data_IF_861397269653
#
_entry.id   IF_861397269653
#
_cell.length_a   1.000
_cell.length_b   1.000
_cell.length_c   1.000
_cell.angle_alpha   90.00
_cell.angle_beta   90.00
_cell.angle_gamma   90.00
#
_symmetry.space_group_name_H-M   'P 1'
#
loop_
_entity.id
_entity.type
_entity.pdbx_description
1 polymer ?
#
# COMPACT_ATOMS: atom_id res chain seq x y z
N UNK A 1 4.36 -10.99 -3.88
CA UNK A 1 5.41 -10.94 -4.10
C UNK A 1 6.69 -10.17 -2.99
N UNK A 2 8.35 -10.98 -3.38
CA UNK A 2 9.72 -10.40 -2.47
C UNK A 2 9.91 -9.52 -3.17
N UNK A 3 10.17 -8.23 -2.92
CA UNK A 3 10.39 -6.63 -3.49
C UNK A 3 11.58 -5.90 -2.29
N UNK A 4 11.60 -4.68 -2.97
CA UNK A 4 11.87 -3.62 -2.09
C UNK A 4 11.17 -3.11 -1.10
N UNK A 5 9.81 -3.50 -1.12
CA UNK A 5 9.40 -3.33 -0.21
C UNK A 5 9.14 -4.31 1.31
N UNK A 6 9.38 -5.16 0.70
CA UNK A 6 9.08 -6.22 2.08
C UNK A 6 10.79 -6.11 2.77
N UNK A 7 11.26 -5.31 3.76
CA UNK A 7 12.39 -5.22 4.32
C UNK A 7 12.50 -5.63 5.55
N UNK A 8 11.23 -5.87 6.40
CA UNK A 8 11.24 -6.38 7.72
C UNK A 8 12.33 -7.42 8.11
N UNK A 9 12.91 -7.17 9.20
CA UNK A 9 14.27 -8.19 9.90
C UNK A 9 15.15 -7.75 9.19
N UNK A 10 15.49 -7.35 7.75
CA UNK A 10 16.90 -6.88 7.28
C UNK A 10 17.79 -5.70 7.93
N UNK A 11 18.77 -5.93 7.46
CA UNK A 11 20.23 -4.94 8.29
C UNK A 11 20.90 -4.06 7.10
N UNK A 12 21.18 -3.45 7.68
CA UNK A 12 21.87 -2.64 6.68
C UNK A 12 21.52 -1.43 5.88
N UNK A 13 20.64 -0.93 6.64
CA UNK A 13 19.74 0.45 6.38
C UNK A 13 20.20 1.68 6.73
N UNK A 14 21.16 1.45 7.73
CA UNK A 14 21.31 2.19 8.78
C UNK A 14 20.80 3.01 10.03
N UNK A 15 20.91 3.76 10.88
CA UNK A 15 19.94 4.13 11.98
C UNK A 15 18.77 4.81 11.28
N UNK A 16 17.88 4.84 12.13
CA UNK A 16 16.47 5.52 12.10
C UNK A 16 16.65 6.79 12.29
N UNK A 17 16.56 7.72 11.97
CA UNK A 17 16.56 9.10 11.99
C UNK A 17 15.69 10.25 12.00
N UNK A 18 14.58 9.87 12.62
CA UNK A 18 12.99 10.90 12.26
C UNK A 18 13.30 12.14 11.98
N UNK A 19 12.96 13.04 11.73
CA UNK A 19 12.47 13.99 11.90
C UNK A 19 12.04 14.70 13.57
N UNK A 20 12.46 15.66 14.34
CA UNK A 20 11.39 15.75 15.86
C UNK A 20 10.29 15.90 15.02
N UNK A 21 8.79 15.29 15.75
CA UNK A 21 7.57 15.48 15.20
C UNK A 21 7.12 17.05 15.62
N UNK A 22 7.29 17.63 16.07
CA UNK A 22 7.12 19.40 15.75
C UNK A 22 7.56 19.43 15.27
N UNK A 23 9.10 19.70 14.45
CA UNK A 23 9.12 20.29 13.40
C UNK A 23 9.43 19.29 11.86
N UNK A 24 8.38 18.18 11.90
CA UNK A 24 8.22 17.72 10.72
C UNK A 24 7.24 18.09 9.99
N UNK A 25 7.42 18.67 8.74
CA UNK A 25 6.02 19.36 8.63
C UNK A 25 4.85 18.06 7.55
N UNK A 26 3.61 18.51 7.31
CA UNK A 26 2.73 17.16 6.63
C UNK A 26 3.78 16.78 5.11
N UNK A 27 4.28 17.82 3.96
CA UNK A 27 5.04 17.95 3.20
C UNK A 27 5.73 19.12 3.12
N UNK A 28 7.09 18.38 2.74
CA UNK A 28 7.96 18.82 2.73
C UNK A 28 8.31 19.98 1.85
N UNK A 29 7.38 19.69 0.38
CA UNK A 29 7.66 21.11 -0.83
C UNK A 29 5.98 20.44 -1.26
N UNK A 30 5.68 21.63 -2.19
CA UNK A 30 4.69 21.62 -2.80
C UNK A 30 4.21 20.96 -4.23
N UNK A 31 5.24 19.91 -4.36
CA UNK A 31 5.00 19.09 -5.83
C UNK A 31 4.53 17.21 -4.54
N UNK A 32 5.18 17.54 -3.47
CA UNK A 32 4.20 16.39 -2.81
C UNK A 32 3.11 16.29 -2.55
N UNK A 33 1.98 17.93 -2.15
CA UNK A 33 0.87 18.17 -1.78
C UNK A 33 -0.02 17.86 -3.14
N UNK A 34 0.82 18.39 -4.20
CA UNK A 34 -0.02 18.03 -5.47
C UNK A 34 -0.17 16.30 -6.17
N UNK A 35 1.21 15.88 -5.90
CA UNK A 35 1.06 14.17 -5.73
C UNK A 35 0.14 13.30 -5.17
N UNK A 36 -0.03 14.14 -3.38
CA UNK A 36 -1.04 13.67 -2.80
C UNK A 36 -2.55 13.85 -3.48
N UNK A 37 -2.85 14.99 -3.58
CA UNK A 37 -3.95 15.56 -4.33
C UNK A 37 -4.21 15.21 -5.81
N UNK A 38 -3.67 14.26 -6.32
CA UNK A 38 -3.59 13.93 -8.01
C UNK A 38 -3.72 12.54 -7.52
N UNK A 39 -3.16 11.61 -6.32
CA UNK A 39 -2.99 9.98 -6.13
C UNK A 39 -4.62 10.06 -5.59
N UNK A 40 -5.12 10.49 -4.66
CA UNK A 40 -6.56 10.79 -4.50
C UNK A 40 -7.42 11.05 -5.44
N UNK A 41 -7.41 12.13 -5.90
CA UNK A 41 -8.18 12.33 -6.85
C UNK A 41 -8.72 10.94 -8.41
N UNK A 42 -7.28 11.15 -8.75
CA UNK A 42 -7.26 9.47 -9.71
C UNK A 42 -7.55 8.22 -9.17
N UNK A 43 -7.32 8.20 -7.47
CA UNK A 43 -8.11 6.69 -7.16
C UNK A 43 -10.06 6.87 -6.92
N UNK A 44 -10.24 8.03 -6.43
CA UNK A 44 -11.85 8.32 -6.85
C UNK A 44 -12.48 8.22 -8.16
N UNK A 45 -11.67 7.78 -9.34
CA UNK A 45 -12.44 7.83 -10.37
C UNK A 45 -12.98 6.05 -10.37
N UNK A 46 -12.74 5.44 -9.38
CA UNK A 46 -12.40 3.74 -9.12
C UNK A 46 -12.27 2.96 -10.48
N UNK A 47 -10.85 3.44 -10.99
CA UNK A 47 -10.18 2.44 -11.90
C UNK A 47 -9.81 1.37 -11.16
N UNK A 48 -9.12 1.47 -9.87
CA UNK A 48 -8.22 0.41 -9.73
C UNK A 48 -8.91 0.65 -7.73
N UNK A 49 -8.96 -0.44 -7.25
CA UNK A 49 -8.80 -0.10 -5.56
C UNK A 49 -7.24 0.05 -4.94
N UNK A 50 -7.33 -0.33 -3.50
CA UNK A 50 -6.54 0.20 -2.42
C UNK A 50 -5.00 -0.98 -2.88
N UNK A 51 -5.94 -2.09 -3.23
CA UNK A 51 -4.82 -3.40 -3.16
C UNK A 51 -4.08 -3.10 -4.40
N UNK A 52 -4.74 -2.73 -5.48
CA UNK A 52 -4.48 -2.90 -6.83
C UNK A 52 -3.07 -1.16 -7.10
N UNK A 53 -3.59 -0.13 -6.13
CA UNK A 53 -2.64 1.10 -6.12
C UNK A 53 -1.05 0.36 -5.14
N UNK A 54 -1.10 -0.27 -3.82
CA UNK A 54 -0.23 -0.74 -3.20
C UNK A 54 0.43 -1.64 -4.09
N UNK A 55 -0.02 -2.56 -5.07
CA UNK A 55 0.83 -3.24 -6.01
C UNK A 55 1.70 -2.83 -6.96
N UNK A 56 0.83 -1.57 -7.33
CA UNK A 56 1.26 -0.40 -8.75
C UNK A 56 3.03 -0.53 -7.70
N UNK A 57 3.13 0.31 -6.45
CA UNK A 57 4.58 0.37 -6.00
C UNK A 57 5.12 -0.44 -5.92
N UNK A 58 4.81 -1.71 -5.14
CA UNK A 58 5.59 -2.75 -4.95
C UNK A 58 6.18 -3.47 -6.00
N UNK A 59 5.11 -3.21 -7.79
CA UNK A 59 6.54 -3.38 -9.00
C UNK A 59 7.37 -2.75 -9.14
N UNK A 60 7.37 -1.67 -9.13
CA UNK A 60 9.04 -0.92 -9.29
C UNK A 60 10.25 -1.76 -8.71
N UNK A 61 11.50 -1.26 -9.96
CA UNK A 61 12.56 -1.96 -9.87
C UNK A 61 12.66 -1.82 -8.32
N UNK A 62 13.46 -2.72 -7.18
CA UNK A 62 14.13 -2.15 -6.13
C UNK A 62 14.73 -1.86 -5.81
N UNK A 63 15.69 -0.73 -6.60
CA UNK A 63 16.66 -0.31 -6.48
C UNK A 63 16.17 1.06 -6.39
N UNK A 64 15.19 1.41 -7.52
CA UNK A 64 14.38 2.46 -7.51
C UNK A 64 13.26 2.98 -6.46
N UNK A 65 12.81 1.56 -6.10
CA UNK A 65 11.75 1.87 -4.69
C UNK A 65 12.55 2.04 -3.14
N UNK A 66 13.91 1.69 -3.46
CA UNK A 66 14.63 1.58 -1.85
C UNK A 66 15.59 3.39 -2.41
N UNK A 67 15.18 4.11 -3.42
CA UNK A 67 16.30 5.39 -3.44
C UNK A 67 15.33 6.66 -3.53
N UNK A 68 13.73 6.36 -3.72
CA UNK A 68 12.40 7.52 -3.76
C UNK A 68 12.46 7.77 -2.38
N UNK A 69 11.79 8.81 -2.33
CA UNK A 69 10.96 9.67 -1.54
C UNK A 69 9.95 9.04 -0.88
N UNK A 70 8.97 9.17 -0.40
CA UNK A 70 7.99 8.41 0.14
C UNK A 70 6.90 9.29 -1.45
N UNK A 71 6.73 10.19 -1.16
CA UNK A 71 6.16 10.84 -2.64
C UNK A 71 6.18 10.61 -3.95
N UNK A 72 7.86 10.58 -4.59
CA UNK A 72 8.10 9.90 -5.62
C UNK A 72 7.38 8.47 -5.49
N UNK A 73 7.59 7.76 -4.59
CA UNK A 73 7.02 6.35 -4.78
C UNK A 73 5.56 6.69 -4.87
N UNK A 74 4.99 7.44 -4.59
CA UNK A 74 3.61 7.35 -4.59
C UNK A 74 3.00 7.92 -6.01
N UNK A 75 3.95 8.99 -6.55
CA UNK A 75 4.26 9.41 -8.19
C UNK A 75 4.07 8.18 -8.47
N UNK A 76 5.35 7.47 -9.30
CA UNK A 76 5.74 6.21 -9.72
C UNK A 76 4.42 5.30 -9.73
N UNK A 77 4.06 5.30 -8.55
CA UNK A 77 2.57 3.91 -8.82
C UNK A 77 1.60 4.69 -9.27
N UNK A 78 1.38 6.39 -8.78
CA UNK A 78 -0.40 6.62 -9.82
C UNK A 78 0.49 6.76 -11.41
N UNK A 79 1.54 6.79 -11.70
CA UNK A 79 1.77 6.70 -13.32
C UNK A 79 1.37 5.46 -13.88
N UNK A 80 2.19 4.31 -13.22
CA UNK A 80 1.91 3.01 -13.62
C UNK A 80 0.52 2.44 -13.67
N UNK A 81 -0.23 3.11 -12.51
CA UNK A 81 -1.57 3.05 -12.84
C UNK A 81 -2.95 4.02 -13.55
N UNK A 82 -2.07 4.77 -13.89
CA UNK A 82 -2.84 5.90 -15.08
C UNK A 82 -2.50 5.15 -16.68
N UNK A 83 -1.05 4.71 -16.70
CA UNK A 83 -0.77 4.20 -18.24
C UNK A 83 -1.55 3.03 -18.30
N UNK A 84 -1.29 1.65 -16.99
CA UNK A 84 -2.57 0.59 -17.23
C UNK A 84 -3.63 0.49 -17.75
N UNK A 85 -4.67 1.91 -16.91
CA UNK A 85 -5.58 1.59 -16.51
C UNK A 85 -6.46 2.58 -18.14
N UNK A 86 -5.27 2.67 -19.11
CA UNK A 86 -5.61 4.14 -20.29
C UNK A 86 -6.32 4.92 -19.82
N UNK A 87 -6.32 5.41 -19.02
CA UNK A 87 -6.24 7.13 -18.97
C UNK A 87 -5.50 7.81 -19.32
N UNK A 88 -3.59 7.69 -19.05
CA UNK A 88 -3.00 8.33 -20.11
C UNK A 88 -2.26 7.47 -20.80
N UNK A 89 -1.50 7.83 -21.94
CA UNK A 89 -0.32 7.71 -22.68
C UNK A 89 0.98 7.75 -22.35
N UNK A 90 1.81 6.70 -22.53
CA UNK A 90 3.47 7.32 -22.50
C UNK A 90 3.62 8.34 -23.97
N UNK A 91 2.97 8.47 -25.04
CA UNK A 91 3.10 9.93 -25.85
C UNK A 91 2.06 10.89 -25.29
N UNK A 92 1.33 11.21 -24.43
CA UNK A 92 0.62 12.36 -23.94
C UNK A 92 1.68 12.81 -22.77
N UNK A 93 2.43 12.01 -21.88
CA UNK A 93 3.45 12.12 -20.90
C UNK A 93 5.06 12.63 -21.19
N UNK A 94 5.09 12.37 -22.81
CA UNK A 94 6.24 12.72 -23.55
C UNK A 94 6.05 14.47 -23.73
N UNK A 95 4.90 14.34 -24.87
CA UNK A 95 4.11 15.88 -24.60
C UNK A 95 4.46 16.33 -23.73
N UNK A 96 3.80 16.20 -22.85
CA UNK A 96 3.68 17.56 -21.43
C UNK A 96 5.33 17.60 -20.96
N UNK A 97 6.32 17.30 -20.80
CA UNK A 97 7.30 16.90 -20.59
C UNK A 97 8.13 17.55 -21.55
N UNK A 98 7.91 17.87 -22.80
CA UNK A 98 8.98 18.51 -24.12
C UNK A 98 8.05 19.87 -23.57
N UNK A 99 6.67 19.97 -23.35
CA UNK A 99 5.89 21.26 -23.68
C UNK A 99 6.56 21.87 -22.36
N UNK A 100 7.11 21.14 -21.40
CA UNK A 100 7.63 22.05 -19.95
C UNK A 100 9.15 22.23 -20.07
N UNK A 101 9.67 21.82 -21.30
CA UNK A 101 10.87 21.88 -21.46
C UNK A 101 12.38 21.10 -21.07
N UNK A 102 11.69 19.72 -20.49
CA UNK A 102 11.95 18.67 -19.35
C UNK A 102 12.47 17.36 -20.37
N UNK A 103 13.04 16.73 -19.72
CA UNK A 103 13.30 15.58 -20.63
C UNK A 103 12.90 14.32 -19.40
N UNK A 104 12.36 13.17 -19.88
CA UNK A 104 12.46 12.07 -19.33
C UNK A 104 13.85 11.46 -18.92
N UNK A 105 13.78 11.97 -17.33
CA UNK A 105 15.49 11.72 -16.88
C UNK A 105 16.40 12.92 -15.97
N UNK A 106 15.99 14.17 -16.29
CA UNK A 106 16.54 14.85 -16.24
C UNK A 106 15.84 15.29 -14.36
N UNK A 107 15.88 14.70 -13.57
CA UNK A 107 15.23 14.97 -11.99
C UNK A 107 16.11 15.49 -11.50
N UNK A 108 16.60 16.67 -11.74
CA UNK A 108 17.07 17.88 -11.54
C UNK A 108 15.71 19.10 -11.14
N UNK A 109 15.14 18.54 -9.73
CA UNK A 109 14.39 20.10 -9.47
C UNK A 109 14.69 20.88 -9.46
N UNK A 110 13.81 22.08 -9.94
CA UNK A 110 14.57 23.62 -10.60
C UNK A 110 13.80 24.04 -8.80
N UNK A 111 14.59 24.08 -7.88
CA UNK A 111 14.28 25.14 -7.07
C UNK A 111 14.20 26.70 -6.91
N UNK A 112 13.12 27.28 -8.28
CA UNK A 112 12.84 28.09 -7.52
C UNK A 112 11.79 28.10 -9.24
N UNK A 113 10.43 27.56 -8.61
CA UNK A 113 8.46 28.38 -9.05
C UNK A 113 8.37 29.56 -7.85
N UNK A 114 8.62 30.99 -8.50
CA UNK A 114 8.20 32.06 -7.94
C UNK A 114 7.26 32.10 -7.61
N UNK A 115 6.57 32.39 -6.06
CA UNK A 115 5.44 32.37 -5.66
C UNK A 115 5.04 33.56 -6.27
N UNK A 116 3.68 33.31 -7.31
CA UNK A 116 2.94 33.61 -8.00
C UNK A 116 1.42 33.60 -7.66
N UNK A 117 0.81 34.25 -6.20
CA UNK A 117 -0.52 34.09 -5.79
C UNK A 117 -1.64 33.79 -6.84
N UNK A 118 -1.71 32.54 -7.48
CA UNK A 118 -2.66 32.27 -8.28
C UNK A 118 -3.82 32.45 -8.35
N UNK A 119 -4.52 33.55 -8.46
CA UNK A 119 -5.91 34.04 -8.50
C UNK A 119 -6.74 32.67 -8.83
N UNK A 120 -7.41 32.11 -8.28
CA UNK A 120 -8.72 31.14 -8.33
C UNK A 120 -9.69 31.72 -9.22
N UNK A 121 -9.34 31.72 -10.51
CA UNK A 121 -10.52 31.98 -11.62
C UNK A 121 -11.00 31.03 -11.20
N UNK A 122 -12.53 31.12 -10.79
CA UNK A 122 -13.51 30.89 -10.49
C UNK A 122 -14.18 30.92 -12.17
N UNK A 123 -14.06 29.93 -13.08
CA UNK A 123 -14.54 29.72 -14.28
C UNK A 123 -15.64 29.16 -13.60
N UNK A 124 -17.01 29.27 -13.48
CA UNK A 124 -17.75 28.52 -14.04
C UNK A 124 -17.76 27.93 -15.82
N UNK A 125 -17.63 26.94 -15.81
CA UNK A 125 -17.48 26.08 -16.86
C UNK A 125 -18.27 25.08 -16.40
N UNK A 126 -19.54 25.35 -16.98
CA UNK A 126 -20.51 23.90 -16.96
C UNK A 126 -20.22 22.86 -17.96
N UNK A 127 -19.61 22.07 -16.99
CA UNK A 127 -19.16 20.94 -18.01
C UNK A 127 -20.03 19.70 -17.82
N UNK A 128 -20.50 19.12 -18.35
CA UNK A 128 -21.63 18.04 -17.98
C UNK A 128 -21.17 17.07 -17.39
N UNK A 129 -21.69 16.77 -16.08
CA UNK A 129 -21.72 16.01 -15.05
C UNK A 129 -21.72 14.62 -16.29
N UNK A 130 -20.33 14.23 -15.78
CA UNK A 130 -20.00 12.77 -16.77
C UNK A 130 -20.55 11.69 -15.40
N UNK A 131 -22.01 10.81 -15.86
CA UNK A 131 -21.83 9.88 -14.85
C UNK A 131 -20.57 9.36 -14.60
N UNK A 132 -20.03 9.19 -13.04
CA UNK A 132 -19.12 8.37 -12.61
C UNK A 132 -18.00 9.29 -12.09
N UNK A 133 -17.94 10.53 -12.35
CA UNK A 133 -16.62 11.04 -11.67
C UNK A 133 -17.29 12.08 -10.85
N UNK A 134 -16.72 12.04 -9.54
CA UNK A 134 -16.62 12.59 -8.37
C UNK A 134 -16.87 14.14 -8.92
N UNK A 135 -17.67 15.33 -8.29
CA UNK A 135 -17.51 16.19 -7.90
C UNK A 135 -16.44 17.02 -6.82
N UNK A 136 -16.22 18.35 -6.93
CA UNK A 136 -15.49 18.32 -5.35
C UNK A 136 -16.37 18.46 -3.91
N UNK A 137 -17.51 18.56 -4.02
CA UNK A 137 -18.38 17.99 -3.07
C UNK A 137 -18.30 16.74 -2.43
N UNK A 138 -18.01 15.66 -3.35
CA UNK A 138 -17.92 14.29 -3.34
C UNK A 138 -16.23 13.83 -2.66
N UNK A 139 -15.40 14.28 -2.95
CA UNK A 139 -14.65 14.40 -2.52
C UNK A 139 -14.15 14.04 -1.05
N UNK A 140 -14.73 15.28 -0.28
CA UNK A 140 -14.58 15.36 1.14
C UNK A 140 -15.79 14.37 1.97
N UNK A 141 -16.70 14.03 1.09
CA UNK A 141 -17.53 12.97 1.76
C UNK A 141 -17.09 11.62 1.55
N UNK A 142 -16.44 11.49 0.51
CA UNK A 142 -15.59 10.08 -0.01
C UNK A 142 -14.19 10.01 1.04
N UNK A 143 -13.34 10.93 1.16
CA UNK A 143 -11.93 10.98 2.31
C UNK A 143 -12.69 10.81 3.90
N UNK A 144 -14.11 11.37 3.91
CA UNK A 144 -14.43 11.59 5.83
C UNK A 144 -15.22 10.11 5.61
N UNK A 145 -16.01 9.34 4.75
CA UNK A 145 -16.94 8.52 4.75
C UNK A 145 -15.90 6.97 4.75
N UNK A 146 -14.47 7.18 3.85
CA UNK A 146 -13.62 6.05 3.29
C UNK A 146 -14.79 5.03 2.76
N UNK A 147 -13.42 3.61 2.58
CA UNK A 147 -14.45 2.02 2.34
C UNK A 147 -14.16 1.39 3.78
N UNK A 148 -15.31 0.27 4.12
CA UNK A 148 -14.79 -0.28 5.08
C UNK A 148 -14.41 -1.60 4.47
N UNK A 149 -13.03 -2.36 4.99
CA UNK A 149 -12.52 -3.26 4.41
C UNK A 149 -13.11 -4.54 5.17
N UNK A 150 -14.16 -4.13 6.69
CA UNK A 150 -15.27 -5.31 7.04
C UNK A 150 -15.93 -5.61 5.93
N UNK A 151 -16.50 -6.99 5.95
CA UNK A 151 -17.49 -7.77 5.42
C UNK A 151 -17.97 -9.09 6.27
N UNK A 152 -19.22 -8.91 5.70
CA UNK A 152 -19.88 -9.97 6.19
C UNK A 152 -19.98 -11.87 5.41
N UNK A 153 -19.45 -13.36 6.30
CA UNK A 153 -19.20 -14.06 5.09
C UNK A 153 -20.09 -15.04 6.10
N UNK A 154 -20.89 -15.87 5.31
CA UNK A 154 -20.99 -17.22 5.93
C UNK A 154 -20.47 -18.32 6.52
N UNK A 155 -19.17 -18.16 6.45
CA UNK A 155 -18.51 -19.54 6.79
C UNK A 155 -18.00 -18.63 8.58
N UNK A 156 -17.35 -19.75 9.51
CA UNK A 156 -16.94 -19.33 10.92
C UNK A 156 -15.29 -19.33 10.47
N UNK A 157 -14.69 -18.56 11.65
CA UNK A 157 -13.47 -18.33 11.94
C UNK A 157 -13.00 -19.49 12.07
N UNK A 158 -11.83 -20.48 11.54
CA UNK A 158 -10.76 -21.66 11.71
C UNK A 158 -10.29 -21.34 13.12
N UNK A 159 -9.71 -20.49 13.38
CA UNK A 159 -9.13 -20.31 14.38
C UNK A 159 -9.71 -19.32 15.64
N UNK A 160 -9.40 -20.01 16.34
CA UNK A 160 -9.76 -19.52 18.36
C UNK A 160 -8.94 -18.81 18.50
N UNK A 161 -9.13 -17.79 19.89
CA UNK A 161 -8.23 -16.74 20.10
C UNK A 161 -7.45 -17.77 21.53
N UNK A 162 -5.95 -17.59 21.46
CA UNK A 162 -4.92 -19.06 21.99
C UNK A 162 -4.60 -20.13 21.05
N UNK A 163 -5.35 -20.02 20.02
CA UNK A 163 -4.57 -21.13 18.91
C UNK A 163 -3.37 -20.87 18.72
N UNK A 164 -2.29 -22.05 18.16
CA UNK A 164 -1.67 -21.86 18.06
C UNK A 164 -1.56 -21.91 16.31
N UNK A 165 -0.90 -21.26 15.53
CA UNK A 165 -0.69 -21.18 14.28
C UNK A 165 0.64 -20.81 13.66
N UNK A 166 0.59 -21.42 12.51
CA UNK A 166 2.00 -21.50 11.35
C UNK A 166 1.57 -19.99 10.26
N UNK A 167 2.52 -18.80 9.89
CA UNK A 167 2.51 -18.41 9.31
C UNK A 167 2.84 -18.84 7.70
N UNK A 168 2.20 -19.26 6.47
CA UNK A 168 2.65 -20.11 5.40
C UNK A 168 3.80 -19.68 5.07
N UNK A 169 4.82 -20.11 4.34
CA UNK A 169 5.60 -20.41 3.42
C UNK A 169 4.60 -19.83 1.97
N UNK A 170 4.42 -18.75 1.59
CA UNK A 170 4.34 -18.17 0.79
C UNK A 170 5.08 -17.60 -0.94
N UNK A 171 5.24 -18.03 -2.23
CA UNK A 171 5.65 -17.75 -3.05
C UNK A 171 4.76 -17.42 -4.04
N UNK A 172 4.00 -16.45 -3.78
CA UNK A 172 3.23 -15.21 -5.00
C UNK A 172 4.17 -14.37 -5.59
N UNK A 173 3.07 -14.65 -6.77
CA UNK A 173 3.77 -13.53 -8.12
C UNK A 173 3.27 -11.74 -7.65
N UNK A 174 2.33 -12.27 -7.03
CA UNK A 174 1.11 -11.03 -7.23
C UNK A 174 1.65 -10.12 -5.63
N UNK A 175 0.14 -9.22 -5.39
CA UNK A 175 0.53 -8.85 -4.32
C UNK A 175 0.07 -9.55 -2.87
N UNK A 176 0.52 -9.23 -1.60
CA UNK A 176 0.41 -9.87 -0.63
C UNK A 176 0.70 -8.89 0.30
N UNK A 177 0.36 -9.33 1.87
CA UNK A 177 0.27 -8.61 2.73
C UNK A 177 1.29 -9.34 4.36
N UNK A 178 1.13 -11.04 3.77
CA UNK A 178 1.96 -11.75 4.55
C UNK A 178 3.57 -10.93 4.06
N UNK A 179 3.96 -10.85 5.60
CA UNK A 179 5.80 -10.48 5.85
C UNK A 179 5.96 -11.34 5.36
N UNK A 180 7.54 -11.28 4.77
CA UNK A 180 8.36 -12.30 4.19
C UNK A 180 9.03 -13.12 5.90
N UNK A 181 9.57 -11.73 6.77
CA UNK A 181 10.10 -12.29 8.03
C UNK A 181 8.93 -13.40 8.97
N UNK A 182 8.24 -12.91 8.78
CA UNK A 182 7.02 -14.05 9.36
C UNK A 182 6.53 -15.54 8.77
N UNK A 183 6.80 -16.07 7.98
CA UNK A 183 7.04 -16.65 6.83
C UNK A 183 7.32 -17.98 7.30
N UNK A 184 6.80 -18.78 7.91
CA UNK A 184 6.76 -20.19 8.27
C UNK A 184 7.68 -20.41 10.06
N UNK A 185 7.22 -19.01 10.64
CA UNK A 185 6.98 -18.92 11.84
C UNK A 185 5.90 -19.35 12.29
N UNK A 186 5.70 -19.75 14.16
CA UNK A 186 4.64 -20.11 14.62
C UNK A 186 4.63 -18.80 15.68
N UNK A 187 2.88 -19.14 15.28
CA UNK A 187 2.76 -17.71 16.35
C UNK A 187 1.35 -17.89 17.07
N UNK A 188 0.87 -17.08 18.41
CA UNK A 188 -0.53 -16.99 18.60
C UNK A 188 -1.84 -16.56 18.18
N UNK A 189 -2.88 -17.04 18.22
CA UNK A 189 -4.11 -15.97 17.76
C UNK A 189 -4.03 -15.33 18.91
N UNK A 190 -4.18 -13.72 18.51
CA UNK A 190 -4.01 -12.95 19.78
C UNK A 190 -5.93 -11.89 20.19
N UNK A 191 -6.33 -11.59 18.26
CA UNK A 191 -7.54 -11.75 18.16
C UNK A 191 -8.08 -11.94 17.01
N UNK A 192 -9.64 -11.94 16.91
CA UNK A 192 -10.00 -12.54 15.41
C UNK A 192 -11.16 -11.02 15.22
N UNK A 193 -10.76 -10.28 14.39
CA UNK A 193 -11.13 -8.94 13.76
C UNK A 193 -12.34 -9.29 12.64
N UNK A 194 -12.68 -10.07 12.30
CA UNK A 194 -13.72 -10.72 11.71
C UNK A 194 -13.73 -10.80 10.33
N UNK A 195 -14.47 -11.03 9.21
CA UNK A 195 -13.95 -10.99 7.89
C UNK A 195 -13.49 -9.63 7.41
N UNK A 196 -12.42 -9.44 6.61
CA UNK A 196 -11.96 -8.48 5.88
C UNK A 196 -11.51 -8.60 4.30
N UNK A 197 -11.66 -7.91 3.54
CA UNK A 197 -11.60 -7.87 2.09
C UNK A 197 -10.03 -8.53 1.69
N UNK A 198 -9.86 -10.07 1.31
CA UNK A 198 -8.75 -10.09 0.91
C UNK A 198 -7.77 -9.23 -0.09
N UNK A 199 -6.25 -8.82 0.56
CA UNK A 199 -5.80 -8.39 -0.56
C UNK A 199 -4.89 -8.61 -1.97
N UNK A 200 -4.74 -10.41 -1.83
CA UNK A 200 -4.13 -10.89 -2.55
C UNK A 200 -5.02 -11.33 -3.43
N UNK A 201 -6.18 -11.32 -3.39
CA UNK A 201 -7.77 -11.71 -4.24
C UNK A 201 -8.25 -9.94 -4.73
N UNK A 202 -8.20 -9.11 -3.83
CA UNK A 202 -8.77 -7.73 -4.37
C UNK A 202 -7.70 -7.14 -5.30
N UNK A 203 -6.39 -6.94 -5.27
CA UNK A 203 -4.98 -6.79 -6.32
C UNK A 203 -5.47 -7.40 -7.29
N UNK A 204 -6.30 -8.23 -7.85
CA UNK A 204 -6.91 -8.86 -8.92
C UNK A 204 -8.06 -8.21 -9.49
N UNK A 205 -8.75 -7.63 -8.36
CA UNK A 205 -9.96 -6.88 -9.02
C UNK A 205 -11.07 -7.73 -8.24
N UNK A 206 -10.65 -9.15 -7.68
CA UNK A 206 -11.90 -10.22 -6.93
C UNK A 206 -11.69 -9.80 -5.85
N UNK A 207 -12.68 -9.35 -4.83
CA UNK A 207 -13.39 -9.06 -3.98
C UNK A 207 -13.49 -10.03 -2.79
N UNK A 208 -13.13 -10.71 -2.71
CA UNK A 208 -12.83 -12.19 -1.92
C UNK A 208 -12.94 -11.26 -0.41
N UNK A 209 -13.45 -12.18 1.03
CA UNK A 209 -13.68 -11.86 2.13
C UNK A 209 -12.74 -13.04 2.93
N UNK A 210 -11.97 -12.64 4.05
CA UNK A 210 -11.59 -13.40 4.84
C UNK A 210 -11.13 -13.36 6.24
N UNK A 211 -11.05 -13.93 7.03
CA UNK A 211 -10.83 -13.94 8.42
C UNK A 211 -9.24 -13.21 8.65
N UNK A 212 -9.45 -12.15 9.68
CA UNK A 212 -8.37 -11.41 9.75
C UNK A 212 -7.84 -11.61 11.32
N UNK A 213 -6.97 -11.83 11.46
CA UNK A 213 -6.01 -12.02 12.75
C UNK A 213 -5.35 -11.12 12.60
N UNK A 214 -5.13 -10.88 14.22
CA UNK A 214 -3.81 -10.37 15.16
C UNK A 214 -2.89 -11.43 15.84
N UNK A 215 -1.83 -12.04 15.03
CA UNK A 215 -1.07 -13.16 15.86
C UNK A 215 0.15 -12.79 16.27
N UNK A 216 0.32 -13.20 17.69
CA UNK A 216 1.41 -12.88 18.52
C UNK A 216 2.62 -13.64 18.08
N UNK A 217 3.57 -13.33 17.55
CA UNK A 217 4.86 -13.70 17.37
C UNK A 217 5.90 -13.20 18.40
N UNK A 218 6.53 -14.71 18.74
CA UNK A 218 8.24 -14.04 19.19
C UNK A 218 9.10 -14.23 19.29
N UNK A 219 9.96 -12.44 19.30
CA UNK A 219 10.83 -11.94 18.71
C UNK A 219 11.87 -12.68 17.95
N UNK A 220 12.31 -13.48 18.87
CA UNK A 220 13.15 -15.08 18.63
C UNK A 220 12.58 -15.81 17.94
N UNK A 221 11.64 -16.31 17.64
CA UNK A 221 10.93 -17.16 16.38
C UNK A 221 11.15 -16.40 14.83
N UNK A 222 11.27 -15.05 14.89
CA UNK A 222 11.01 -14.17 13.88
C UNK A 222 12.34 -14.15 13.74
N UNK A 223 13.30 -13.72 14.31
CA UNK A 223 14.90 -12.98 14.16
C UNK A 223 16.02 -13.74 14.99
N UNK A 224 15.59 -14.89 15.50
CA UNK A 224 16.52 -16.03 15.57
C UNK A 224 16.89 -15.78 17.68
N UNK A 225 17.33 -16.67 18.21
CA UNK A 225 17.90 -16.89 19.36
C UNK A 225 18.30 -15.80 20.09
N UNK A 226 18.55 -14.90 19.63
CA UNK A 226 19.67 -13.73 19.87
C UNK A 226 18.80 -12.37 20.06
N UNK A 227 17.58 -12.51 18.82
CA UNK A 227 17.04 -11.23 19.65
C UNK A 227 16.41 -11.00 20.89
N UNK A 228 16.44 -9.52 21.32
CA UNK A 228 15.45 -9.53 22.54
C UNK A 228 14.20 -9.83 22.79
N UNK A 229 13.82 -10.27 23.72
CA UNK A 229 12.40 -10.89 24.45
C UNK A 229 11.24 -9.74 24.15
N UNK A 230 10.37 -10.20 22.58
CA UNK A 230 9.24 -9.09 22.82
C UNK A 230 8.37 -9.85 21.94
N UNK A 231 6.82 -9.47 21.95
CA UNK A 231 6.15 -9.72 21.50
C UNK A 231 5.64 -9.04 20.27
N UNK A 232 5.85 -9.41 18.76
CA UNK A 232 5.25 -8.69 17.72
C UNK A 232 3.59 -9.24 17.32
N UNK A 233 2.74 -8.03 17.25
CA UNK A 233 1.62 -8.27 16.95
C UNK A 233 1.60 -8.33 15.10
N UNK A 234 0.89 -9.29 14.27
CA UNK A 234 0.89 -9.00 13.24
C UNK A 234 -0.46 -9.67 12.47
N UNK A 235 -0.73 -8.45 11.54
CA UNK A 235 -2.33 -8.97 11.05
C UNK A 235 -2.21 -9.68 9.85
N UNK A 236 -2.96 -10.91 9.65
CA UNK A 236 -2.32 -12.27 8.75
C UNK A 236 -3.86 -12.38 8.48
N UNK A 237 -4.68 -12.77 7.41
CA UNK A 237 -5.65 -13.32 7.05
C UNK A 237 -5.40 -14.80 7.28
N UNK A 238 -6.73 -15.40 6.80
CA UNK A 238 -7.33 -16.90 7.38
C UNK A 238 -5.80 -17.97 6.65
N UNK A 239 -5.82 -17.25 5.09
CA UNK A 239 -5.30 -17.98 4.07
C UNK A 239 -3.80 -17.96 4.17
N UNK A 240 -3.54 -16.98 5.19
CA UNK A 240 -1.69 -17.01 5.23
C UNK A 240 -1.66 -18.02 6.24
N UNK A 241 -2.19 -18.68 6.88
CA UNK A 241 -2.29 -19.26 8.52
C UNK A 241 -2.40 -20.62 8.05
N UNK A 242 -1.73 -21.37 8.73
CA UNK A 242 -2.12 -22.96 8.67
C UNK A 242 -2.12 -23.43 10.48
N UNK A 243 -3.27 -24.29 10.36
CA UNK A 243 -3.50 -24.88 12.01
C UNK A 243 -2.37 -26.22 12.34
N UNK A 244 -2.27 -25.90 13.80
CA UNK A 244 -1.56 -27.53 14.28
C UNK A 244 -1.47 -28.91 13.66
N UNK A 245 -2.69 -28.93 13.41
CA UNK A 245 -3.11 -30.15 12.59
C UNK A 245 -2.59 -30.31 11.32
N UNK A 246 -2.39 -29.41 10.66
CA UNK A 246 -1.40 -29.10 9.08
C UNK A 246 -0.39 -29.35 9.47
N UNK A 247 0.17 -28.97 10.50
CA UNK A 247 1.50 -28.86 10.61
C UNK A 247 2.33 -30.47 10.65
N UNK A 248 1.70 -31.63 11.13
CA UNK A 248 1.79 -32.56 11.88
C UNK A 248 1.56 -33.44 9.93
N UNK A 249 0.44 -32.94 9.08
CA UNK A 249 0.72 -33.72 7.84
C UNK A 249 1.82 -33.51 6.76
N UNK A 250 2.74 -32.45 6.63
CA UNK A 250 3.69 -32.00 6.45
C UNK A 250 4.84 -32.09 6.60
N UNK A 251 5.20 -33.06 7.97
CA UNK A 251 6.21 -33.12 8.68
C UNK A 251 6.97 -34.52 7.63
N UNK A 252 6.48 -35.38 6.64
CA UNK A 252 6.76 -36.55 6.48
C UNK A 252 7.38 -36.57 4.86
#
# INVERSE_FOLDING_TARGET
MRGGHDLGGRQGFGPIDPEPESAEPVFHSDWERRVFAITLATGMLGRWNIDQSRHARERQHPVDYLRQSYYENWLAGTEKLLLESGLISTAEIEHALAAAGRRRGDCGLPSTVADSPGQAAETESGQPNRPGIPGPGDARRILRGGGPATREIGASPRFAIGDTVLARRQLTAGHTRAPGYAQGCRGRVHVCHGAHVFPDANSKGDPLAHYLYSVAFDSRALWGKEAEPFEVLIDLWEPYLAGANELAANAI
#
